data_IF_456569585928
#
_entry.id   IF_456569585928
#
_cell.length_a   1.000
_cell.length_b   1.000
_cell.length_c   1.000
_cell.angle_alpha   90.00
_cell.angle_beta   90.00
_cell.angle_gamma   90.00
#
_symmetry.space_group_name_H-M   'P 1'
#
loop_
_entity.id
_entity.type
_entity.pdbx_description
1 polymer ?
#
# COMPACT_ATOMS: atom_id res chain seq x y z
N UNK A 1 5.90 -11.83 -5.62
CA UNK A 1 5.83 -10.35 -4.26
C UNK A 1 4.59 -10.18 -3.82
N UNK A 2 4.25 -9.04 -2.45
CA UNK A 2 3.01 -9.19 -2.34
C UNK A 2 3.08 -7.51 -2.02
N UNK A 3 2.28 -6.96 -3.06
CA UNK A 3 1.88 -5.69 -2.94
C UNK A 3 1.06 -5.11 -1.32
N UNK A 4 1.51 -4.13 -0.90
CA UNK A 4 0.51 -3.18 0.07
C UNK A 4 0.17 -2.18 0.00
N UNK A 5 -0.97 -2.14 0.52
CA UNK A 5 -1.92 -0.70 0.22
C UNK A 5 -1.79 0.44 1.57
N UNK A 6 -1.89 1.62 1.24
CA UNK A 6 -1.89 2.67 2.06
C UNK A 6 -2.35 2.42 3.70
N UNK A 7 -3.46 1.92 3.67
CA UNK A 7 -3.66 1.69 5.39
C UNK A 7 -2.71 0.67 5.37
N UNK A 8 -2.41 -0.33 5.40
CA UNK A 8 -1.44 -1.26 6.18
C UNK A 8 0.21 -0.43 6.94
N UNK A 9 0.43 0.58 5.54
CA UNK A 9 1.67 1.87 6.20
C UNK A 9 1.12 2.42 7.33
N UNK A 10 -0.24 3.07 7.17
CA UNK A 10 -0.29 3.79 8.08
C UNK A 10 -0.89 3.02 9.69
N UNK A 11 -1.22 1.65 9.68
CA UNK A 11 -1.62 0.71 10.84
C UNK A 11 -0.26 0.56 11.58
N UNK A 12 0.67 0.28 10.65
CA UNK A 12 2.18 -0.04 11.41
C UNK A 12 3.05 1.18 11.55
N UNK A 13 2.74 2.47 11.44
CA UNK A 13 3.00 3.66 11.79
C UNK A 13 2.47 4.34 12.99
N UNK A 14 1.30 4.24 12.92
CA UNK A 14 -0.07 4.56 13.63
C UNK A 14 0.02 4.06 15.09
N UNK A 15 -0.23 2.84 14.44
CA UNK A 15 -0.59 1.94 15.73
C UNK A 15 -2.13 2.22 16.08
N UNK A 16 -2.96 2.70 15.42
CA UNK A 16 -4.54 3.15 16.11
C UNK A 16 -5.70 2.32 16.17
N UNK A 17 -4.73 1.08 15.14
CA UNK A 17 -5.65 -0.03 15.31
C UNK A 17 -5.17 -1.24 15.87
N UNK A 18 -5.15 -1.94 17.37
CA UNK A 18 -4.39 -2.97 17.31
C UNK A 18 -4.21 -4.28 16.91
N UNK A 19 -5.69 -4.47 16.12
CA UNK A 19 -6.15 -5.67 15.35
C UNK A 19 -5.27 -5.71 13.96
N UNK A 20 -5.57 -4.40 13.30
CA UNK A 20 -4.74 -4.64 11.90
C UNK A 20 -3.70 -4.55 11.89
N UNK A 21 -2.83 -3.53 13.16
CA UNK A 21 -1.67 -3.58 13.34
C UNK A 21 -0.77 -4.81 13.58
N UNK A 22 -1.42 -5.95 14.64
CA UNK A 22 -1.27 -7.22 14.77
C UNK A 22 -1.00 -8.01 13.59
N UNK A 23 -1.79 -7.69 12.56
CA UNK A 23 -2.08 -8.51 11.68
C UNK A 23 -1.00 -7.73 10.06
N UNK A 24 -0.84 -6.14 10.53
CA UNK A 24 0.41 -5.72 9.36
C UNK A 24 1.47 -6.23 10.19
N UNK A 25 1.80 -6.53 11.01
CA UNK A 25 3.29 -7.19 11.50
C UNK A 25 3.89 -8.79 11.32
N UNK A 26 2.13 -9.16 11.24
CA UNK A 26 2.16 -10.50 10.73
C UNK A 26 2.78 -10.70 9.36
N UNK A 27 1.99 -9.92 8.37
CA UNK A 27 2.54 -9.88 7.04
C UNK A 27 3.74 -9.36 6.79
N UNK A 28 4.14 -8.16 7.79
CA UNK A 28 5.85 -7.89 7.20
C UNK A 28 6.19 -9.17 8.05
N UNK A 29 6.65 -9.87 9.22
CA UNK A 29 7.78 -11.17 9.58
C UNK A 29 7.34 -12.28 8.40
N UNK A 30 5.87 -12.34 7.36
CA UNK A 30 6.36 -13.32 6.65
C UNK A 30 7.19 -13.79 5.49
N UNK A 31 7.72 -11.82 5.35
CA UNK A 31 7.90 -11.34 4.37
C UNK A 31 9.67 -11.76 4.24
N UNK A 32 10.18 -12.04 2.77
CA UNK A 32 11.93 -12.38 3.02
C UNK A 32 12.62 -11.74 1.55
N UNK A 33 13.75 -12.05 0.95
CA UNK A 33 14.23 -11.91 0.08
C UNK A 33 13.85 -12.26 -0.60
N UNK A 34 13.36 -13.64 -0.69
CA UNK A 34 12.75 -14.60 -2.01
C UNK A 34 11.28 -14.05 -2.36
N UNK A 35 10.97 -13.38 -1.15
CA UNK A 35 9.25 -13.01 -1.39
C UNK A 35 9.10 -11.77 -0.59
N UNK A 36 9.40 -10.48 -0.96
CA UNK A 36 9.63 -9.22 -0.46
C UNK A 36 7.98 -8.46 -0.59
N UNK A 37 7.83 -8.03 0.45
CA UNK A 37 6.56 -6.57 0.07
C UNK A 37 7.07 -6.14 -0.64
N UNK A 38 6.32 -5.23 -1.48
CA UNK A 38 6.56 -4.13 -2.58
C UNK A 38 5.57 -3.27 -2.60
N UNK A 39 5.93 -1.59 -2.41
CA UNK A 39 5.33 -0.64 -1.98
C UNK A 39 5.23 0.54 -3.26
N UNK A 40 4.60 0.73 -3.22
CA UNK A 40 3.69 1.60 -4.39
C UNK A 40 4.06 2.92 -4.17
N UNK A 41 4.82 3.64 -5.26
CA UNK A 41 5.26 5.14 -4.75
C UNK A 41 4.03 6.40 -4.59
N UNK A 42 2.66 5.40 -5.35
CA UNK A 42 1.29 6.20 -4.39
C UNK A 42 1.20 5.93 -3.05
N UNK A 43 1.66 4.68 -3.20
CA UNK A 43 1.45 4.20 -1.65
C UNK A 43 1.91 4.72 -0.57
N UNK A 44 3.26 5.27 -1.13
CA UNK A 44 4.46 5.80 -0.38
C UNK A 44 3.74 7.46 -0.25
N UNK A 45 3.41 8.19 -1.38
CA UNK A 45 3.28 9.64 -1.16
C UNK A 45 1.32 9.84 -0.33
N UNK A 46 0.38 8.85 -0.58
CA UNK A 46 -0.52 8.77 -0.05
C UNK A 46 -0.78 8.94 1.59
N UNK A 47 0.31 7.56 2.20
CA UNK A 47 1.09 7.79 3.22
C UNK A 47 1.39 8.82 3.77
N UNK A 48 2.32 9.40 3.21
CA UNK A 48 2.70 10.98 3.78
C UNK A 48 1.60 11.73 4.20
N UNK A 49 0.66 11.91 3.24
CA UNK A 49 -0.86 12.95 2.50
C UNK A 49 -0.99 12.50 4.17
N UNK A 50 -2.17 11.07 4.27
CA UNK A 50 -2.51 10.76 5.85
C UNK A 50 -1.77 11.64 6.75
N UNK A 51 -0.38 11.10 6.58
CA UNK A 51 -0.12 11.49 8.52
C UNK A 51 0.09 13.33 8.44
N UNK A 52 0.21 13.30 7.65
CA UNK A 52 0.40 15.36 7.91
C UNK A 52 -1.33 15.53 7.67
N UNK A 53 -2.29 14.89 7.12
CA UNK A 53 -3.53 15.54 6.66
C UNK A 53 -4.74 15.42 7.73
N UNK A 54 -4.50 13.55 8.00
CA UNK A 54 -5.59 12.98 8.86
C UNK A 54 -4.48 12.89 10.27
N UNK A 55 -3.59 12.59 10.50
CA UNK A 55 -2.88 12.44 11.69
C UNK A 55 -2.37 13.29 12.56
N UNK A 56 -2.44 14.32 11.41
CA UNK A 56 -1.60 16.04 12.00
C UNK A 56 0.16 15.67 12.57
N UNK A 57 0.54 14.96 11.96
CA UNK A 57 2.22 14.46 12.28
C UNK A 57 3.02 15.81 11.50
N UNK A 58 3.92 16.26 12.25
CA UNK A 58 4.62 17.34 11.36
C UNK A 58 5.25 17.18 10.06
N UNK A 59 5.40 17.21 9.06
CA UNK A 59 5.66 17.07 7.93
C UNK A 59 7.06 16.54 7.83
N UNK A 60 8.21 16.78 8.18
CA UNK A 60 9.79 16.56 8.63
C UNK A 60 9.52 15.13 9.25
N UNK A 61 8.75 14.84 10.51
CA UNK A 61 8.59 13.44 11.07
C UNK A 61 7.95 12.56 10.56
N UNK A 62 6.52 12.83 9.64
CA UNK A 62 6.42 11.56 8.73
C UNK A 62 6.68 11.37 7.67
N UNK A 63 7.82 12.00 7.28
CA UNK A 63 8.60 12.08 5.94
C UNK A 63 9.66 11.07 6.39
N UNK A 64 9.90 11.01 7.88
CA UNK A 64 10.96 9.96 8.49
C UNK A 64 10.83 9.59 9.16
N UNK A 65 9.71 8.73 9.35
CA UNK A 65 8.75 7.96 10.23
C UNK A 65 8.63 7.02 8.52
N UNK A 66 7.81 7.60 7.50
CA UNK A 66 7.90 6.56 6.05
C UNK A 66 9.14 6.16 5.56
N UNK A 67 10.58 7.05 5.64
CA UNK A 67 11.63 6.59 5.09
C UNK A 67 12.24 5.63 6.37
N UNK A 68 12.20 5.73 7.74
CA UNK A 68 12.57 4.64 8.28
C UNK A 68 12.10 3.12 7.94
N UNK A 69 10.67 2.91 7.80
CA UNK A 69 9.87 2.32 7.52
C UNK A 69 10.31 1.33 6.21
N UNK A 70 10.49 2.44 5.30
CA UNK A 70 10.95 1.77 4.23
C UNK A 70 12.35 1.23 3.88
N UNK A 71 13.29 1.75 4.50
CA UNK A 71 14.51 1.30 4.90
C UNK A 71 14.77 -0.04 5.83
N UNK A 72 13.76 -0.59 6.56
CA UNK A 72 13.20 -1.63 6.98
C UNK A 72 12.51 -2.66 6.33
N UNK A 73 12.35 -4.41 6.31
CA UNK A 73 12.15 -4.87 5.78
C UNK A 73 12.63 -4.99 4.13
N UNK A 74 12.59 -6.15 3.77
CA UNK A 74 12.56 -6.54 2.24
C UNK A 74 11.44 -6.22 1.28
N UNK A 75 11.29 -4.64 1.36
CA UNK A 75 10.62 -3.86 0.28
C UNK A 75 11.32 -3.40 -1.12
N UNK A 76 10.68 -4.11 -1.67
CA UNK A 76 11.04 -3.23 -3.23
C UNK A 76 9.95 -2.01 -3.60
N UNK A 77 10.50 -1.21 -4.22
CA UNK A 77 9.83 -0.09 -5.19
C UNK A 77 10.12 -0.57 -6.72
N UNK A 78 8.87 -0.27 -7.47
CA UNK A 78 8.41 -0.36 -8.73
C UNK A 78 10.05 0.00 -9.67
N UNK A 79 10.37 -0.83 -10.19
CA UNK A 79 11.21 -0.39 -11.39
C UNK A 79 10.31 -0.17 -12.66
N UNK A 80 9.35 -0.11 -12.84
CA UNK A 80 8.30 0.64 -13.99
C UNK A 80 7.45 1.05 -13.28
N UNK A 81 6.68 2.44 -13.81
CA UNK A 81 5.26 3.52 -13.47
C UNK A 81 4.48 3.15 -14.18
N UNK A 82 3.88 2.02 -14.74
CA UNK A 82 3.43 1.92 -15.92
C UNK A 82 1.72 0.98 -15.63
N UNK A 83 1.09 2.31 -16.06
CA UNK A 83 -0.36 1.94 -15.78
C UNK A 83 -1.15 1.58 -16.75
N UNK A 84 -1.95 0.17 -17.23
CA UNK A 84 -2.52 -0.31 -18.56
C UNK A 84 -4.03 0.40 -18.26
N UNK A 85 -4.68 0.34 -19.48
CA UNK A 85 -5.83 0.81 -19.70
C UNK A 85 -6.89 1.96 -18.59
N UNK A 86 -5.50 2.61 -18.47
CA UNK A 86 -5.70 4.14 -17.59
C UNK A 86 -6.97 4.83 -17.99
N UNK A 87 -7.55 4.73 -19.06
CA UNK A 87 -8.36 5.50 -19.59
C UNK A 87 -9.79 5.45 -19.68
N UNK A 88 -9.84 3.77 -19.58
CA UNK A 88 -11.57 3.10 -19.12
C UNK A 88 -11.50 2.96 -17.57
N UNK A 89 -10.53 2.80 -17.03
CA UNK A 89 -10.55 3.18 -15.29
C UNK A 89 -11.19 4.69 -15.04
N UNK A 90 -10.58 5.66 -15.90
CA UNK A 90 -10.70 7.00 -15.21
C UNK A 90 -12.30 7.23 -15.63
N UNK A 91 -13.08 6.39 -16.57
CA UNK A 91 -14.03 6.51 -16.90
C UNK A 91 -15.12 5.79 -16.30
N UNK A 92 -14.74 4.83 -15.28
CA UNK A 92 -15.06 4.17 -14.89
C UNK A 92 -15.76 4.78 -13.40
N UNK A 93 -17.28 4.15 -13.21
CA UNK A 93 -17.91 4.54 -11.65
C UNK A 93 -17.12 4.02 -10.32
N UNK A 94 -16.00 3.52 -10.35
CA UNK A 94 -15.29 2.70 -9.41
C UNK A 94 -14.91 3.79 -8.39
N UNK A 95 -15.41 3.66 -6.86
CA UNK A 95 -15.28 4.69 -6.17
C UNK A 95 -13.69 4.91 -5.32
N UNK A 96 -13.04 4.12 -5.93
CA UNK A 96 -11.29 4.01 -5.32
C UNK A 96 -10.35 4.47 -6.85
N UNK A 97 -10.40 5.30 -7.46
CA UNK A 97 -9.20 5.53 -8.44
C UNK A 97 -7.89 5.25 -7.97
N UNK A 98 -7.80 5.73 -6.96
CA UNK A 98 -5.95 5.15 -6.20
C UNK A 98 -5.70 3.74 -6.14
N UNK A 99 -7.13 2.99 -5.69
CA UNK A 99 -6.65 1.48 -5.79
C UNK A 99 -6.44 0.69 -6.58
N UNK A 100 -7.28 0.99 -7.64
CA UNK A 100 -7.40 0.92 -8.63
C UNK A 100 -5.55 0.65 -9.64
N UNK A 101 -4.87 2.31 -9.88
CA UNK A 101 -4.04 2.66 -10.17
C UNK A 101 -2.68 2.01 -9.08
N UNK A 102 -3.08 1.75 -8.09
CA UNK A 102 -2.06 1.02 -6.81
C UNK A 102 -1.70 -0.43 -7.35
N UNK A 103 -3.31 -1.43 -7.99
CA UNK A 103 -3.22 -2.22 -7.73
C UNK A 103 -2.90 -2.81 -9.41
N UNK A 104 -2.43 -2.38 -10.02
CA UNK A 104 -2.40 -2.22 -11.70
C UNK A 104 -0.65 -2.32 -11.70
N UNK A 105 -0.49 -0.97 -11.11
CA UNK A 105 1.39 -1.01 -11.00
C UNK A 105 1.95 -1.62 -10.09
N UNK A 106 1.50 -2.49 -8.82
CA UNK A 106 1.75 -3.96 -8.08
C UNK A 106 1.30 -5.15 -9.17
N UNK A 107 0.67 -5.35 -10.18
CA UNK A 107 1.00 -6.19 -10.87
C UNK A 107 1.70 -5.93 -11.86
N UNK A 108 1.95 -5.42 -12.81
CA UNK A 108 3.11 -4.77 -13.34
C UNK A 108 4.51 -4.83 -13.30
N UNK A 109 4.92 -4.94 -11.95
CA UNK A 109 6.18 -5.10 -11.56
C UNK A 109 6.12 -6.65 -10.82
N UNK A 110 5.17 -7.32 -11.16
CA UNK A 110 5.24 -9.00 -10.93
C UNK A 110 4.33 -9.34 -9.38
N UNK A 111 3.37 -8.61 -8.63
CA UNK A 111 3.38 -8.61 -7.41
C UNK A 111 2.10 -9.85 -8.58
N UNK A 112 2.05 -10.54 -7.27
CA UNK A 112 0.67 -11.62 -7.17
C UNK A 112 -0.51 -10.94 -6.98
N UNK A 113 -0.76 -10.41 -5.53
CA UNK A 113 -1.60 -9.49 -5.17
C UNK A 113 -1.23 -8.31 -4.75
N UNK A 114 -2.53 -7.77 -4.34
CA UNK A 114 -2.01 -6.40 -3.16
C UNK A 114 -3.00 -6.62 -1.71
N UNK A 115 -2.32 -6.57 -0.69
CA UNK A 115 -3.43 -6.84 0.41
C UNK A 115 -3.71 -5.20 0.74
N UNK A 116 -4.92 -5.40 1.18
CA UNK A 116 -5.60 -3.54 1.89
C UNK A 116 -6.43 -4.36 2.83
N UNK A 117 -6.80 -3.26 3.97
CA UNK A 117 -7.80 -3.11 4.93
C UNK A 117 -9.24 -2.84 4.39
N UNK A 118 -9.26 -1.94 3.14
CA UNK A 118 -10.47 -1.71 2.55
C UNK A 118 -10.97 -2.89 2.12
N UNK A 119 -12.52 -3.11 2.80
CA UNK A 119 -13.70 -4.35 2.34
C UNK A 119 -14.07 -3.95 1.17
N UNK A 120 -13.79 -2.76 0.94
CA UNK A 120 -14.56 -2.46 -0.87
C UNK A 120 -13.68 -2.55 -1.71
N UNK A 121 -12.66 -1.79 -1.76
CA UNK A 121 -10.83 -1.96 -2.57
C UNK A 121 -11.17 -4.06 -2.66
N UNK A 122 -11.16 -4.43 -1.96
CA UNK A 122 -10.75 -6.03 -1.80
C UNK A 122 -12.12 -6.83 -2.80
N UNK A 123 -13.26 -6.25 -2.44
CA UNK A 123 -14.32 -6.27 -3.31
C UNK A 123 -14.35 -6.01 -4.96
N UNK A 124 -13.72 -5.22 -5.02
CA UNK A 124 -13.69 -4.28 -6.13
C UNK A 124 -13.32 -4.14 -7.21
N UNK A 125 -12.08 -4.45 -6.75
CA UNK A 125 -10.36 -3.84 -7.56
C UNK A 125 -9.68 -5.34 -7.85
N UNK A 126 -9.74 -5.68 -8.99
CA UNK A 126 -9.29 -7.18 -9.29
C UNK A 126 -8.06 -7.29 -9.35
N UNK A 127 -7.48 -8.27 -8.47
CA UNK A 127 -5.45 -8.21 -7.63
C UNK A 127 -5.71 -7.48 -6.25
N UNK A 128 -6.81 -7.15 -5.64
CA UNK A 128 -6.28 -6.97 -4.45
C UNK A 128 -7.13 -7.95 -3.20
N UNK A 129 -6.57 -8.11 -2.07
CA UNK A 129 -7.28 -9.08 -1.01
C UNK A 129 -7.37 -8.48 -0.09
N UNK A 130 -8.20 -8.98 0.63
CA UNK A 130 -8.56 -7.93 2.19
C UNK A 130 -7.20 -8.90 3.02
N UNK A 131 -6.68 -8.23 3.78
CA UNK A 131 -6.09 -8.42 5.33
C UNK A 131 -6.95 -9.22 6.53
N UNK A 132 -7.35 -10.45 6.84
CA UNK A 132 -7.73 -10.68 7.63
C UNK A 132 -7.49 -10.64 9.05
#
# INVERSE_FOLDING_TARGET
>A
MIGIDTNIIVRLLTRDDPVQFDAAVSLVKASSAAAPLFVNPMVIAETVWVLEKAYKVDPPVARQQVAGLLDTVEIKVPETLRVENWGQWFMSSHPGFSDVIIADINRANGCEKTMTFDRKAANSVPGMELLA
#
